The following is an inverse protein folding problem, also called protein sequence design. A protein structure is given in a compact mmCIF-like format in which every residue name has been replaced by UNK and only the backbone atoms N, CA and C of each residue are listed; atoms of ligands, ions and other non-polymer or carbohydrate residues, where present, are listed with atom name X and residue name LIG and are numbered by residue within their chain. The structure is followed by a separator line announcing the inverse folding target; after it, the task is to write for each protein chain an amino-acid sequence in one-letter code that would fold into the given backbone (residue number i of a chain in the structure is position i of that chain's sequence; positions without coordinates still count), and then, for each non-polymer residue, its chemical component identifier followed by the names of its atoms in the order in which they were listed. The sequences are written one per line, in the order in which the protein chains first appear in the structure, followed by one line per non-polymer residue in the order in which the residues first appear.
data_IF_563788311609
#
_entry.id   IF_563788311609
#
_cell.length_a   1.000
_cell.length_b   1.000
_cell.length_c   1.000
_cell.angle_alpha   90.00
_cell.angle_beta   90.00
_cell.angle_gamma   90.00
#
_symmetry.space_group_name_H-M   'P 1'
#
loop_
_entity.id
_entity.type
_entity.pdbx_description
1 polymer ?
#
# COMPACT_ATOMS: atom_id res chain seq x y z
N UNK A 1 -1.68 5.43 8.14
CA UNK A 1 -2.24 4.39 7.23
C UNK A 1 -0.86 3.29 7.69
N UNK A 2 0.52 3.91 6.44
CA UNK A 2 1.40 2.88 7.30
C UNK A 2 1.79 2.91 8.80
N UNK A 3 2.36 1.11 8.79
CA UNK A 3 2.64 0.75 10.12
C UNK A 3 4.67 0.67 10.13
N UNK A 4 4.97 1.75 9.36
CA UNK A 4 6.15 2.07 9.31
C UNK A 4 6.73 3.61 9.97
N UNK A 5 7.56 4.30 10.16
CA UNK A 5 8.13 5.37 10.06
C UNK A 5 9.91 5.53 9.90
N UNK A 6 10.28 6.04 9.44
CA UNK A 6 11.58 7.31 9.41
C UNK A 6 12.17 7.06 10.50
N UNK A 7 13.21 6.22 10.96
CA UNK A 7 14.44 6.71 11.56
C UNK A 7 14.46 8.10 11.91
N UNK A 8 14.75 9.08 13.09
CA UNK A 8 15.23 10.69 12.81
C UNK A 8 16.42 10.28 12.29
N UNK A 9 17.81 9.63 12.09
CA UNK A 9 18.65 9.96 11.21
C UNK A 9 18.74 9.65 9.31
N UNK A 10 17.27 9.28 9.51
CA UNK A 10 16.89 9.18 8.15
C UNK A 10 17.60 8.15 7.08
N UNK A 11 18.08 7.47 8.03
CA UNK A 11 18.83 5.95 7.99
C UNK A 11 18.36 4.68 7.03
N UNK A 12 16.68 4.82 8.02
CA UNK A 12 16.26 3.54 7.70
C UNK A 12 14.72 3.52 8.11
N UNK A 13 13.94 2.55 7.62
CA UNK A 13 12.13 2.51 8.45
C UNK A 13 12.21 1.71 9.34
N UNK A 14 11.07 1.80 10.53
CA UNK A 14 11.37 1.32 11.63
C UNK A 14 10.01 1.21 11.47
N UNK A 15 9.65 0.06 12.19
CA UNK A 15 7.74 -0.43 12.84
C UNK A 15 7.16 0.89 13.31
N UNK A 16 6.11 1.02 13.00
CA UNK A 16 5.49 2.08 13.89
C UNK A 16 3.63 1.88 13.85
N UNK A 17 3.78 2.49 15.21
CA UNK A 17 1.97 2.54 15.07
C UNK A 17 1.29 3.15 14.01
N UNK A 18 0.26 3.34 13.54
CA UNK A 18 -0.67 4.00 12.55
C UNK A 18 -0.76 5.35 13.39
N UNK A 19 -0.70 6.16 12.82
CA UNK A 19 -1.02 7.21 12.95
C UNK A 19 -2.59 7.88 12.58
N UNK A 20 -2.72 7.27 11.53
CA UNK A 20 -3.99 7.96 11.04
C UNK A 20 -4.77 6.71 10.14
N UNK A 21 -6.10 6.72 9.44
CA UNK A 21 -6.04 6.07 8.56
C UNK A 21 -6.82 6.35 7.24
N UNK A 22 -6.73 5.88 6.15
CA UNK A 22 -7.47 6.32 4.35
C UNK A 22 -8.95 6.80 4.92
N UNK A 23 -9.95 6.01 5.69
CA UNK A 23 -10.99 6.45 6.07
C UNK A 23 -11.24 8.17 6.82
N UNK A 24 -9.89 8.13 7.61
CA UNK A 24 -9.89 9.37 8.29
C UNK A 24 -9.44 10.51 7.64
N UNK A 25 -8.61 10.10 6.38
CA UNK A 25 -7.94 11.27 5.65
C UNK A 25 -8.73 11.40 4.67
N UNK A 26 -9.43 10.71 4.16
CA UNK A 26 -10.65 10.86 3.08
C UNK A 26 -12.27 12.09 3.24
N UNK A 27 -12.20 11.51 4.91
CA UNK A 27 -13.54 12.64 5.35
C UNK A 27 -12.76 13.54 5.58
N UNK A 28 -11.38 13.63 6.23
CA UNK A 28 -10.68 15.31 6.47
C UNK A 28 -10.58 16.08 5.10
N UNK A 29 -10.03 15.41 4.12
CA UNK A 29 -10.40 15.76 2.93
C UNK A 29 -11.50 16.07 2.43
N UNK A 30 -12.83 15.83 2.83
CA UNK A 30 -14.11 16.04 2.34
C UNK A 30 -14.76 17.15 2.97
N UNK A 31 -14.33 17.43 4.15
CA UNK A 31 -14.50 19.01 4.82
C UNK A 31 -13.46 19.86 4.59
N UNK A 32 -12.49 19.60 3.70
CA UNK A 32 -11.14 20.58 3.45
C UNK A 32 -11.64 21.14 1.87
N UNK A 33 -12.68 21.02 1.57
CA UNK A 33 -12.66 21.02 -0.25
C UNK A 33 -12.21 22.46 -0.83
N UNK A 34 -12.20 23.04 -0.22
CA UNK A 34 -11.61 24.80 -0.43
C UNK A 34 -10.23 24.42 0.08
N UNK A 35 -9.27 23.75 -0.04
CA UNK A 35 -8.05 24.05 0.32
C UNK A 35 -7.55 23.46 -0.87
N UNK A 36 -5.96 24.23 -1.51
CA UNK A 36 -5.63 23.66 -2.42
C UNK A 36 -4.64 22.94 -2.27
N UNK A 37 -4.86 21.52 -3.27
CA UNK A 37 -3.97 20.56 -3.59
C UNK A 37 -5.10 19.14 -3.23
N UNK A 38 -6.56 19.59 -2.32
CA UNK A 38 -7.16 18.86 -2.20
C UNK A 38 -7.92 17.59 -3.09
N UNK A 39 -8.21 17.68 -4.26
CA UNK A 39 -8.57 17.13 -5.17
C UNK A 39 -7.03 16.23 -5.47
N UNK A 40 -6.12 16.58 -5.53
CA UNK A 40 -5.08 15.51 -5.70
C UNK A 40 -5.11 15.08 -4.06
N UNK A 41 -5.26 15.15 -3.05
CA UNK A 41 -4.89 14.42 -2.07
C UNK A 41 -6.11 13.14 -2.11
N UNK A 42 -7.31 13.52 -2.32
CA UNK A 42 -8.60 12.58 -2.80
C UNK A 42 -7.77 11.30 -3.93
N UNK A 43 -7.43 11.74 -4.51
CA UNK A 43 -7.18 11.04 -6.44
C UNK A 43 -6.04 9.61 -5.26
N UNK A 44 -4.92 10.53 -4.63
CA UNK A 44 -3.97 9.67 -4.30
C UNK A 44 -4.59 8.70 -3.22
N UNK A 45 -5.68 9.22 -2.09
CA UNK A 45 -6.30 8.31 -1.23
C UNK A 45 -7.18 7.04 -1.96
N UNK A 46 -7.59 7.48 -3.19
CA UNK A 46 -8.23 6.71 -3.84
C UNK A 46 -7.70 4.97 -4.16
N UNK A 47 -6.20 5.22 -3.92
CA UNK A 47 -5.38 4.10 -4.43
C UNK A 47 -4.37 3.73 -3.36
N UNK A 48 -4.64 4.09 -1.82
CA UNK A 48 -3.84 4.04 -1.09
C UNK A 48 -4.61 2.64 0.03
N UNK A 49 -3.81 2.31 0.85
CA UNK A 49 -4.12 1.26 2.00
C UNK A 49 -3.88 1.48 3.29
N UNK A 50 -4.23 0.71 4.35
CA UNK A 50 -4.15 0.92 5.61
C UNK A 50 -3.04 -0.29 5.69
N UNK A 51 -1.98 -0.56 6.99
CA UNK A 51 -1.64 -1.29 7.42
C UNK A 51 -0.55 -1.25 6.42
N UNK A 52 0.38 -0.72 5.57
CA UNK A 52 1.33 -1.35 5.32
C UNK A 52 3.04 -1.46 5.88
N UNK A 53 3.72 -2.45 5.88
CA UNK A 53 4.67 -2.31 6.84
C UNK A 53 6.10 -1.88 6.48
N UNK A 54 6.18 -1.59 5.09
CA UNK A 54 7.16 -1.26 4.42
C UNK A 54 7.13 -0.22 3.76
N UNK A 55 7.61 1.17 3.32
CA UNK A 55 7.63 1.58 2.06
C UNK A 55 7.77 0.84 0.30
N UNK A 56 8.21 0.11 0.68
CA UNK A 56 8.09 -0.85 -0.52
C UNK A 56 7.03 -1.90 -1.19
N UNK A 57 6.33 -2.26 0.16
CA UNK A 57 4.98 -2.67 0.12
C UNK A 57 4.21 -1.78 -0.50
N UNK A 58 3.71 -0.31 0.21
CA UNK A 58 3.63 0.71 0.05
C UNK A 58 3.93 1.05 -1.78
N UNK A 59 4.81 1.10 -2.46
CA UNK A 59 5.31 1.19 -3.37
C UNK A 59 4.35 0.10 -4.35
N UNK A 60 4.87 -1.37 -4.32
CA UNK A 60 4.10 -2.01 -5.00
C UNK A 60 2.26 -1.60 -4.86
N UNK A 61 2.13 -1.60 -3.93
CA UNK A 61 0.40 -1.55 -3.78
C UNK A 61 0.18 -0.51 -4.94
N UNK A 62 1.09 0.87 -4.51
CA UNK A 62 0.90 1.92 -5.69
C UNK A 62 1.08 1.81 -6.83
N UNK A 63 1.42 0.92 -7.89
CA UNK A 63 1.70 0.38 -8.89
C UNK A 63 0.99 -0.24 -9.30
N UNK A 64 0.53 -1.47 -8.78
CA UNK A 64 -0.75 -2.50 -8.73
C UNK A 64 -1.76 -1.87 -8.71
N UNK A 65 -2.73 -0.86 -8.05
CA UNK A 65 -3.77 -0.50 -7.35
C UNK A 65 -4.18 1.03 -8.12
N UNK A 66 -2.97 1.95 -8.33
CA UNK A 66 -3.47 3.06 -9.23
C UNK A 66 -4.05 2.43 -10.81
N UNK A 67 -4.49 3.52 -10.67
CA UNK A 67 -5.68 3.73 -12.20
C UNK A 67 -4.92 3.65 -13.45
N UNK A 68 -5.17 2.88 -14.29
CA UNK A 68 -4.22 3.02 -15.77
C UNK A 68 -3.95 4.37 -16.47
N UNK A 69 -4.98 5.02 -16.14
CA UNK A 69 -4.58 6.45 -16.82
C UNK A 69 -3.61 7.52 -15.83
N UNK A 70 -3.61 7.04 -14.69
CA UNK A 70 -2.57 7.42 -13.90
C UNK A 70 -0.88 6.62 -14.16
N UNK A 71 -1.06 5.46 -14.67
CA UNK A 71 0.54 4.76 -15.15
C UNK A 71 0.40 3.61 -14.46
N UNK A 72 -0.54 3.36 -13.19
CA UNK A 72 -0.87 2.04 -12.49
C UNK A 72 -1.39 0.90 -13.40
N UNK A 73 -1.39 -0.82 -12.95
CA UNK A 73 -2.33 -1.52 -13.63
C UNK A 73 -3.94 -1.56 -13.22
N UNK A 74 -4.18 -0.68 -11.98
CA UNK A 74 -6.33 -0.55 -12.34
C UNK A 74 -6.27 -1.67 -11.40
N UNK A 75 -5.72 -2.66 -10.85
CA UNK A 75 -5.99 -4.16 -9.36
C UNK A 75 -6.88 -3.25 -8.71
N UNK A 76 -7.49 -4.31 -8.11
CA UNK A 76 -8.12 -3.88 -6.69
C UNK A 76 -7.21 -3.77 -5.40
N UNK A 77 -7.77 -2.70 -4.58
CA UNK A 77 -6.98 -2.70 -3.40
C UNK A 77 -7.14 -3.94 -2.73
N UNK A 78 -5.95 -4.39 -2.17
CA UNK A 78 -5.53 -5.45 -1.34
C UNK A 78 -5.93 -4.88 0.31
N UNK A 79 -6.12 -5.98 1.20
CA UNK A 79 -5.83 -5.80 2.19
C UNK A 79 -4.26 -6.04 2.84
N UNK A 80 -4.18 -5.42 3.71
CA UNK A 80 -2.36 -5.42 4.16
C UNK A 80 -1.84 -5.82 5.13
N UNK A 81 -0.94 -6.64 5.46
CA UNK A 81 -0.80 -7.48 6.47
C UNK A 81 -1.60 -7.97 6.96
N UNK A 82 -2.34 -8.73 6.40
CA UNK A 82 -3.51 -9.48 7.28
C UNK A 82 -3.09 -11.07 7.98
N UNK A 83 -3.54 -10.84 8.93
CA UNK A 83 -3.32 -11.97 9.40
C UNK A 83 -4.50 -12.73 9.50
N UNK A 84 -4.30 -14.44 9.13
CA UNK A 84 -4.35 -15.55 8.68
C UNK A 84 -4.31 -16.72 9.81
N UNK A 85 -5.62 -17.36 10.59
CA UNK A 85 -5.05 -18.14 11.30
C UNK A 85 -4.59 -20.02 10.37
N UNK A 86 -3.52 -20.42 11.29
CA UNK A 86 -3.11 -22.04 10.13
C UNK A 86 -4.36 -22.56 10.84
N UNK A 87 -5.50 -23.14 10.02
CA UNK A 87 -6.46 -24.28 10.47
C UNK A 87 -6.70 -25.57 9.17
N UNK A 88 -7.04 -26.10 9.75
CA UNK A 88 -7.34 -27.55 9.00
C UNK A 88 -5.89 -28.59 8.46
N UNK A 89 -5.85 -28.40 7.02
CA UNK A 89 -4.65 -29.43 6.69
C UNK A 89 -3.50 -28.41 6.73
N UNK A 90 -3.32 -26.73 7.02
CA UNK A 90 -2.50 -26.18 7.14
C UNK A 90 -1.78 -26.47 8.15
N UNK A 91 -2.43 -26.81 9.37
CA UNK A 91 -1.86 -27.46 10.39
C UNK A 91 -0.79 -28.98 10.49
N UNK A 92 -0.89 -29.75 9.67
CA UNK A 92 -0.13 -30.43 9.52
C UNK A 92 1.26 -29.94 8.87
N UNK A 93 1.32 -29.10 8.31
CA UNK A 93 2.25 -28.36 7.23
C UNK A 93 3.78 -27.88 8.44
N UNK A 94 2.75 -26.98 9.11
CA UNK A 94 3.67 -26.03 9.83
C UNK A 94 3.19 -26.13 11.38
N UNK A 95 4.30 -25.89 12.83
CA UNK A 95 3.65 -25.71 13.90
C UNK A 95 3.21 -24.18 14.39
N UNK A 96 3.30 -23.56 13.44
CA UNK A 96 2.86 -21.76 13.93
C UNK A 96 1.20 -21.67 13.64
N UNK A 97 0.79 -20.90 14.26
CA UNK A 97 -0.70 -20.48 14.65
C UNK A 97 -1.71 -19.97 13.46
N UNK A 98 -0.17 -18.70 12.96
CA UNK A 98 -1.19 -18.11 11.83
C UNK A 98 0.06 -17.28 11.10
N UNK A 99 -0.09 -17.00 10.15
CA UNK A 99 0.94 -16.45 8.94
C UNK A 99 0.15 -14.55 8.66
N UNK A 100 0.77 -14.11 8.48
CA UNK A 100 0.55 -12.29 8.03
C UNK A 100 0.85 -12.15 6.73
N UNK A 101 0.04 -12.20 5.80
CA UNK A 101 -0.08 -11.61 4.44
C UNK A 101 0.47 -10.51 4.30
N UNK A 102 1.02 -10.11 3.30
CA UNK A 102 1.56 -8.95 2.83
C UNK A 102 0.30 -7.98 2.00
N UNK A 103 0.34 -8.64 1.09
CA UNK A 103 -1.47 -8.06 -0.11
C UNK A 103 -2.58 -9.41 -0.26
N UNK A 104 -3.50 -9.42 0.14
CA UNK A 104 -4.33 -10.42 0.18
C UNK A 104 -5.48 -9.82 -0.21
N UNK A 105 -5.87 -10.32 -1.45
CA UNK A 105 -7.56 -10.32 -1.86
C UNK A 105 -8.03 -11.64 -1.26
N UNK A 106 -9.34 -11.81 -0.64
CA UNK A 106 -9.89 -11.88 0.29
C UNK A 106 -10.62 -12.98 -1.27
N UNK A 107 -11.56 -12.28 -2.04
CA UNK A 107 -12.06 -12.87 -2.73
C UNK A 107 -11.58 -13.78 -3.89
N UNK A 108 -10.24 -13.66 -4.49
CA UNK A 108 -9.05 -14.96 -4.95
C UNK A 108 -8.82 -15.62 -3.63
N UNK A 109 -8.47 -15.46 -2.57
CA UNK A 109 -7.80 -16.35 -1.67
C UNK A 109 -6.47 -16.00 -2.03
N UNK A 110 -5.98 -14.85 -2.44
CA UNK A 110 -4.69 -15.09 -3.15
C UNK A 110 -3.58 -13.82 -2.35
N UNK A 111 -2.46 -14.75 -2.02
CA UNK A 111 -1.40 -13.64 -1.30
C UNK A 111 -0.66 -13.38 -2.05
N UNK A 112 0.05 -11.64 -2.08
CA UNK A 112 1.31 -11.31 -3.15
C UNK A 112 2.39 -10.93 -1.71
N UNK A 113 3.41 -11.58 -1.53
CA UNK A 113 4.32 -12.00 -1.39
C UNK A 113 5.59 -10.57 -1.72
N UNK A 114 5.80 -9.65 -0.95
CA UNK A 114 7.23 -8.92 -1.04
C UNK A 114 7.93 -9.02 -0.98
N UNK A 115 9.24 -9.70 -1.62
CA UNK A 115 10.50 -10.54 -0.99
C UNK A 115 11.68 -9.37 -1.54
N UNK A 116 12.19 -8.46 -0.73
CA UNK A 116 13.20 -7.88 -0.60
C UNK A 116 14.52 -8.37 -0.84
N UNK A 117 14.34 -9.34 -0.20
CA UNK A 117 16.08 -9.95 0.08
C UNK A 117 16.15 -11.12 -0.83
N UNK A 118 16.07 -11.24 -2.47
CA UNK A 118 16.02 -12.53 -3.01
C UNK A 118 17.62 -13.06 -3.04
N UNK A 119 18.18 -12.46 -2.41
CA UNK A 119 19.60 -13.05 -2.16
C UNK A 119 19.97 -13.19 -0.98
N UNK A 120 19.42 -13.87 0.09
CA UNK A 120 19.69 -13.99 1.22
C UNK A 120 19.04 -15.57 2.02
N UNK A 121 19.09 -16.53 1.13
CA UNK A 121 18.80 -17.56 1.05
C UNK A 121 19.87 -18.65 2.09
N UNK A 122 19.63 -18.16 3.39
CA UNK A 122 20.34 -19.84 4.20
C UNK A 122 19.59 -20.69 4.29
N UNK A 123 20.00 -21.64 4.24
CA UNK A 123 18.85 -22.95 4.22
C UNK A 123 17.59 -22.76 4.84
N UNK A 124 17.81 -22.74 6.13
CA UNK A 124 16.67 -22.54 7.72
C UNK A 124 15.59 -21.45 6.89
N UNK A 125 16.27 -19.96 6.08
CA UNK A 125 15.11 -19.52 5.41
C UNK A 125 14.30 -20.01 4.25
N UNK A 126 15.00 -20.80 3.58
CA UNK A 126 14.44 -21.55 2.65
C UNK A 126 13.38 -23.01 2.99
N UNK A 127 13.83 -23.39 4.32
CA UNK A 127 12.55 -24.26 4.72
C UNK A 127 11.75 -23.51 5.16
N UNK A 128 11.68 -22.53 5.74
CA UNK A 128 10.25 -21.97 5.91
C UNK A 128 10.05 -20.88 5.19
N UNK A 129 10.19 -20.59 4.57
CA UNK A 129 9.41 -20.21 3.13
C UNK A 129 8.58 -21.48 2.46
N UNK A 130 9.21 -22.34 2.69
CA UNK A 130 8.61 -24.03 1.73
C UNK A 130 7.67 -23.43 2.65
N UNK A 131 7.55 -24.22 4.00
CA UNK A 131 6.98 -24.65 4.74
C UNK A 131 5.50 -23.84 4.80
N UNK A 132 5.98 -22.71 5.06
CA UNK A 132 4.86 -21.42 5.21
C UNK A 132 3.91 -21.23 3.58
N UNK A 133 4.56 -21.88 2.56
CA UNK A 133 3.79 -21.74 1.06
C UNK A 133 3.08 -23.03 1.62
N UNK A 134 3.46 -23.72 1.44
CA UNK A 134 2.76 -25.30 1.71
C UNK A 134 1.80 -25.29 2.46
N UNK A 135 2.12 -24.85 4.10
CA UNK A 135 0.58 -24.39 4.58
C UNK A 135 -0.43 -23.61 4.35
N UNK A 136 0.01 -22.52 3.44
CA UNK A 136 -1.02 -21.45 2.56
C UNK A 136 -1.83 -22.18 1.64
N UNK A 137 -1.26 -23.46 0.92
CA UNK A 137 -1.50 -23.97 -0.28
C UNK A 137 -2.55 -25.42 0.46
N UNK A 138 -2.51 -26.07 0.93
CA UNK A 138 -3.30 -26.86 2.19
C UNK A 138 -4.35 -25.92 2.50
N UNK A 139 -4.42 -24.91 2.92
CA UNK A 139 -5.69 -24.14 3.16
C UNK A 139 -6.58 -23.34 2.18
N UNK A 140 -5.78 -23.79 0.98
CA UNK A 140 -6.59 -23.31 0.19
C UNK A 140 -6.46 -21.97 -0.51
N UNK A 141 -5.02 -21.03 -0.25
CA UNK A 141 -4.51 -20.24 -0.97
C UNK A 141 -3.66 -19.96 -1.92
N UNK A 142 -3.80 -19.56 -2.77
CA UNK A 142 -2.62 -19.14 -4.03
C UNK A 142 -1.67 -17.81 -3.34
N UNK A 143 -0.34 -18.57 -3.54
CA UNK A 143 0.73 -17.36 -3.49
C UNK A 143 1.82 -17.27 -4.62
N UNK A 144 1.66 -15.54 -4.34
CA UNK A 144 2.42 -15.15 -5.36
C UNK A 144 3.26 -14.25 -4.97
N UNK A 145 4.89 -14.12 -5.19
CA UNK A 145 6.36 -13.19 -4.76
C UNK A 145 6.40 -12.56 -5.79
N UNK A 146 6.35 -11.46 -5.03
CA UNK A 146 6.86 -10.24 -6.47
C UNK A 146 8.51 -9.51 -5.57
N UNK A 147 9.74 -9.75 -5.90
CA UNK A 147 10.64 -9.26 -5.75
C UNK A 147 11.15 -7.82 -6.37
N UNK A 148 12.12 -7.48 -5.33
CA UNK A 148 12.74 -6.01 -5.64
C UNK A 148 13.20 -5.43 -7.02
N UNK A 149 13.67 -6.79 -7.50
CA UNK A 149 13.87 -6.80 -8.84
C UNK A 149 12.25 -6.79 -9.62
N UNK A 150 11.81 -7.28 -10.14
CA UNK A 150 10.59 -7.29 -10.35
C UNK A 150 9.94 -5.75 -10.62
N UNK A 151 9.55 -5.30 -8.79
CA UNK A 151 9.51 -4.12 -8.47
C UNK A 151 10.50 -3.17 -9.23
N UNK A 152 11.57 -3.16 -9.63
CA UNK A 152 12.38 -2.08 -10.11
C UNK A 152 12.36 -2.11 -11.74
N UNK A 153 11.88 -3.51 -12.45
CA UNK A 153 11.73 -3.47 -13.74
C UNK A 153 9.78 -3.33 -14.36
N UNK A 154 10.04 -2.59 -15.25
CA UNK A 154 8.70 -2.71 -15.65
C UNK A 154 8.32 -3.74 -16.24
N UNK A 155 9.10 -4.39 -17.06
CA UNK A 155 8.92 -5.50 -18.15
C UNK A 155 8.66 -6.40 -17.50
N UNK A 156 9.63 -6.86 -15.90
CA UNK A 156 9.33 -8.07 -15.17
C UNK A 156 8.20 -7.84 -14.09
N UNK A 157 7.62 -6.34 -13.81
CA UNK A 157 6.80 -6.14 -13.33
C UNK A 157 5.25 -6.30 -14.11
N UNK A 158 5.00 -5.96 -15.28
CA UNK A 158 4.07 -6.55 -16.14
C UNK A 158 3.95 -8.04 -16.36
N UNK A 159 4.69 -8.77 -16.10
CA UNK A 159 4.46 -10.60 -16.18
C UNK A 159 3.44 -10.99 -14.48
N UNK A 160 4.22 -9.88 -13.60
CA UNK A 160 4.10 -10.50 -11.93
C UNK A 160 2.37 -9.85 -12.06
N UNK A 161 2.08 -8.28 -12.46
CA UNK A 161 0.79 -8.06 -12.34
C UNK A 161 -0.59 -8.73 -13.63
N UNK A 162 0.14 -9.30 -14.32
CA UNK A 162 -0.47 -10.10 -15.29
C UNK A 162 -1.09 -11.48 -14.55
N UNK A 163 -0.05 -12.26 -13.85
CA UNK A 163 -0.28 -13.11 -12.75
C UNK A 163 -1.32 -13.05 -11.77
N UNK A 164 -0.91 -11.48 -11.03
CA UNK A 164 -1.98 -11.50 -10.43
C UNK A 164 -3.59 -11.21 -10.79
N UNK A 165 -3.59 -10.52 -11.97
CA UNK A 165 -4.76 -9.77 -12.85
C UNK A 165 -5.51 -11.24 -12.75
N UNK A 166 -4.77 -12.09 -13.40
CA UNK A 166 -5.41 -13.64 -13.60
C UNK A 166 -5.88 -14.39 -12.57
N UNK A 167 -4.72 -14.57 -11.48
CA UNK A 167 -5.25 -14.96 -10.30
C UNK A 167 -6.60 -14.46 -9.70
N UNK A 168 -7.03 -13.04 -9.86
CA UNK A 168 -7.83 -12.44 -8.90
C UNK A 168 -9.01 -12.48 -10.33
N UNK A 169 -8.98 -13.29 -11.92
CA UNK A 169 -10.16 -13.58 -12.82
C UNK A 169 -10.43 -12.19 -13.26
N UNK A 170 -9.14 -10.87 -13.48
CA UNK A 170 -9.40 -10.24 -14.42
C UNK A 170 -8.82 -9.87 -15.14
N UNK A 171 -9.03 -9.28 -16.20
CA UNK A 171 -8.69 -9.44 -17.86
C UNK A 171 -8.11 -8.12 -17.68
N UNK A 172 -6.84 -8.44 -17.91
CA UNK A 172 -6.06 -7.17 -17.93
C UNK A 172 -5.54 -6.87 -18.97
N UNK A 173 -5.89 -6.16 -20.08
CA UNK A 173 -5.61 -5.34 -21.31
C UNK A 173 -4.35 -4.37 -21.33
N UNK A 174 -3.06 -4.93 -21.69
CA UNK A 174 -1.99 -4.07 -21.96
C UNK A 174 -2.44 -2.89 -22.98
N UNK A 175 -2.60 -1.99 -22.62
CA UNK A 175 -2.83 -0.70 -23.91
C UNK A 175 -1.67 0.06 -24.06
N UNK A 176 -1.78 1.09 -24.85
CA UNK A 176 -1.23 1.71 -26.03
C UNK A 176 0.00 2.41 -25.70
N UNK A 177 0.21 2.85 -26.46
CA UNK A 177 1.38 4.09 -26.52
C UNK A 177 1.66 5.19 -24.77
N UNK A 178 0.65 5.30 -24.86
CA UNK A 178 -0.19 6.07 -23.92
C UNK A 178 0.13 6.01 -22.45
N UNK A 179 -0.36 4.71 -22.03
CA UNK A 179 -0.38 3.79 -20.62
C UNK A 179 0.77 3.31 -20.72
N UNK A 180 1.86 3.14 -21.76
CA UNK A 180 3.58 3.39 -21.25
C UNK A 180 4.40 4.46 -21.20
N UNK A 181 4.10 5.50 -21.64
CA UNK A 181 4.54 6.90 -21.01
C UNK A 181 4.01 6.87 -19.71
N UNK A 182 2.78 6.78 -19.04
CA UNK A 182 2.35 7.17 -17.99
C UNK A 182 3.09 6.49 -17.12
N UNK A 183 3.43 5.37 -17.32
CA UNK A 183 3.57 3.94 -16.23
C UNK A 183 4.80 4.30 -15.71
N UNK A 184 5.61 4.77 -17.08
CA UNK A 184 7.64 5.34 -16.57
C UNK A 184 7.26 6.48 -16.21
N UNK A 185 6.52 7.20 -16.40
CA UNK A 185 6.57 8.59 -14.99
C UNK A 185 5.74 8.27 -13.78
N UNK A 186 4.82 7.87 -13.99
CA UNK A 186 4.66 7.06 -12.56
C UNK A 186 5.47 6.89 -11.66
N UNK A 187 6.91 5.58 -12.27
CA UNK A 187 7.34 5.25 -11.48
C UNK A 187 8.46 5.75 -11.35
N UNK A 188 8.69 6.61 -12.11
CA UNK A 188 9.74 7.55 -11.78
C UNK A 188 9.40 8.58 -10.37
N UNK A 189 7.92 9.03 -10.45
CA UNK A 189 7.60 10.29 -9.71
C UNK A 189 7.32 9.24 -8.46
N UNK A 190 6.99 7.84 -8.25
CA UNK A 190 6.83 7.13 -7.00
C UNK A 190 8.56 7.28 -5.79
N UNK A 191 9.60 6.68 -7.18
CA UNK A 191 11.11 6.91 -6.78
C UNK A 191 11.51 7.86 -6.49
N UNK A 192 11.42 9.15 -6.70
CA UNK A 192 11.45 10.30 -6.37
C UNK A 192 11.12 10.93 -5.20
N UNK A 193 9.36 10.50 -5.18
CA UNK A 193 8.96 10.82 -3.64
C UNK A 193 9.32 9.94 -2.74
N UNK A 194 10.12 8.76 -2.75
CA UNK A 194 10.82 7.49 -2.11
C UNK A 194 11.99 8.23 -1.72
N UNK A 195 12.74 8.85 -2.46
CA UNK A 195 14.61 9.90 -2.07
C UNK A 195 13.70 10.83 -0.87
N UNK A 196 12.47 11.81 -1.97
CA UNK A 196 12.46 12.88 -0.83
C UNK A 196 12.41 12.63 0.70
N UNK A 197 11.47 11.27 1.20
CA UNK A 197 11.31 10.88 2.35
C UNK A 197 12.64 10.20 2.66
N UNK A 198 13.40 9.94 2.03
CA UNK A 198 14.26 9.06 2.56
C UNK A 198 15.70 10.06 2.99
N UNK A 199 15.87 11.58 2.39
CA UNK A 199 16.81 12.40 2.63
C UNK A 199 16.24 13.67 3.08
N UNK A 200 14.96 13.21 3.94
CA UNK A 200 14.41 14.54 4.59
C UNK A 200 13.76 15.43 3.65
N UNK A 201 12.83 15.62 3.21
CA UNK A 201 12.25 16.89 2.45
C UNK A 201 12.47 18.10 3.31
N UNK A 202 13.12 19.63 3.12
CA UNK A 202 13.42 20.41 4.12
C UNK A 202 11.84 20.71 4.69
N UNK A 203 11.73 20.49 5.82
CA UNK A 203 10.27 20.49 6.68
C UNK A 203 9.64 21.78 6.20
N UNK A 204 8.67 21.68 5.86
CA UNK A 204 7.94 22.77 5.16
C UNK A 204 7.34 23.67 6.12
N UNK A 205 8.06 24.53 6.67
CA UNK A 205 8.06 25.19 8.39
C UNK A 205 7.32 26.44 7.38
N UNK A 206 6.32 26.23 6.78
CA UNK A 206 4.96 26.75 6.56
C UNK A 206 4.11 26.70 7.78
N UNK A 207 4.43 27.52 9.11
CA UNK A 207 3.55 27.89 10.05
C UNK A 207 2.21 27.31 9.65
N UNK A 208 1.89 26.08 10.23
CA UNK A 208 0.50 25.92 10.38
C UNK A 208 -0.13 26.87 11.47
N UNK A 209 -0.74 28.22 10.75
CA UNK A 209 -1.64 29.10 11.63
C UNK A 209 -2.86 28.15 11.97
N UNK A 210 -2.72 27.87 13.35
CA UNK A 210 -3.74 27.70 13.87
C UNK A 210 -5.40 28.19 12.74
N UNK A 211 -6.33 27.19 12.67
CA UNK A 211 -7.56 27.29 11.68
C UNK A 211 -7.83 28.65 12.61
N UNK A 212 -8.77 29.81 12.35
CA UNK A 212 -9.75 30.24 13.31
C UNK A 212 -10.16 29.71 13.69
N UNK A 213 -10.76 29.76 14.73
CA UNK A 213 -11.41 29.65 15.91
C UNK A 213 -13.13 29.96 15.75
N UNK A 214 -14.22 29.50 15.42
CA UNK A 214 -15.55 30.12 14.83
C UNK A 214 -15.68 30.49 16.19
N UNK A 215 -15.91 32.15 16.11
CA UNK A 215 -16.73 32.61 16.96
C UNK A 215 -18.04 32.12 17.21
N UNK A 216 -18.32 31.34 18.37
CA UNK A 216 -19.69 31.40 18.38
C UNK A 216 -20.71 32.06 18.47
N UNK A 217 -21.35 32.90 17.37
CA UNK A 217 -22.49 34.18 18.37
C UNK A 217 -23.25 33.58 18.55
N UNK A 218 -23.51 34.07 20.15
CA UNK A 218 -24.07 34.21 21.00
C UNK A 218 -25.61 34.91 20.42
N UNK A 219 -26.98 33.73 20.64
CA UNK A 219 -27.71 34.43 20.25
C UNK A 219 -28.15 35.77 20.86
N UNK A 220 -28.96 36.07 20.07
CA UNK A 220 -29.65 37.48 20.42
C UNK A 220 -31.08 37.21 21.44
N UNK A 221 -31.00 37.61 22.28
CA UNK A 221 -32.41 37.68 23.08
C UNK A 221 -32.86 38.48 22.42
N UNK A 222 -34.39 37.96 22.64
CA UNK A 222 -35.37 38.10 22.17
C UNK A 222 -36.29 38.89 23.49
N UNK A 223 -36.66 40.00 23.98
CA UNK A 223 -37.53 40.69 24.76
C UNK A 223 -38.29 41.48 24.38
N UNK A 224 -39.12 41.27 24.29
CA UNK A 224 -40.47 42.39 24.38
C UNK A 224 -41.27 42.34 23.24
N UNK A 225 -42.71 42.09 24.11
CA UNK A 225 -44.20 42.54 24.08
C UNK A 225 -44.78 42.14 23.25
#
# INVERSE_FOLDING_TARGET
CGLYSMKPDGSDFVSAKHVSSVASLLSFASSAESYPGNAKAKKALSFSVDRSASPAESELVALLCAKQTLGGYGLPLPMMNYRVDVVGEGRKCTPRKFFVLDLFWQSARLDVEYDSDAFHTSAAGISSDAERRNALQAMGFSVITVTNGQVSSADLLDDAACAIARALGIRFRHSCKTWNKRRFAFRRNLRAARKLVQHGAPACSAAISEPPVAKCRKGASLHGE
#
